data_IF_587550943857
#
_entry.id   IF_587550943857
#
_cell.length_a   1.000
_cell.length_b   1.000
_cell.length_c   1.000
_cell.angle_alpha   90.00
_cell.angle_beta   90.00
_cell.angle_gamma   90.00
#
_symmetry.space_group_name_H-M   'P 1'
#
loop_
_entity.id
_entity.type
_entity.pdbx_description
1 polymer ?
#
# COMPACT_ATOMS: atom_id res chain seq x y z
N UNK A 1 -13.31 36.40 1.96
CA UNK A 1 -13.36 35.22 2.60
C UNK A 1 -12.51 35.44 3.92
N UNK A 2 -12.77 35.52 5.30
CA UNK A 2 -11.90 35.37 6.43
C UNK A 2 -10.60 34.68 5.84
N UNK A 3 -9.27 35.50 5.73
CA UNK A 3 -7.94 34.66 5.83
C UNK A 3 -7.67 34.30 7.59
N UNK A 4 -8.39 34.51 8.60
CA UNK A 4 -8.37 34.03 10.01
C UNK A 4 -8.62 32.76 10.31
N UNK A 5 -8.60 31.82 9.63
CA UNK A 5 -9.83 30.47 9.79
C UNK A 5 -8.46 29.39 9.62
N UNK A 6 -7.40 29.49 8.94
CA UNK A 6 -6.37 28.49 8.67
C UNK A 6 -5.37 28.08 9.93
N UNK A 7 -5.60 26.93 10.44
CA UNK A 7 -4.55 26.71 11.29
C UNK A 7 -3.34 26.44 11.61
N UNK A 8 -2.20 27.92 12.39
CA UNK A 8 -0.92 27.79 11.98
C UNK A 8 -0.47 26.95 11.95
N UNK A 9 -0.47 25.70 12.75
CA UNK A 9 0.19 24.44 13.00
C UNK A 9 -0.94 23.38 12.62
N UNK A 10 -0.42 22.25 12.10
CA UNK A 10 -0.87 21.02 11.71
C UNK A 10 -0.21 19.89 11.90
N UNK A 11 -0.74 19.41 12.90
CA UNK A 11 -0.38 17.87 13.86
C UNK A 11 -0.49 16.40 12.55
N UNK A 12 0.77 15.88 11.92
CA UNK A 12 0.49 15.01 11.44
C UNK A 12 1.31 13.81 12.14
N UNK A 13 0.21 12.92 12.51
CA UNK A 13 0.79 11.43 13.02
C UNK A 13 1.06 10.60 12.03
N UNK A 14 2.43 10.07 12.55
CA UNK A 14 3.03 9.21 11.34
C UNK A 14 3.91 8.29 12.17
N UNK A 15 4.34 6.82 11.28
CA UNK A 15 4.76 6.14 12.34
C UNK A 15 6.53 6.74 12.05
N UNK A 16 7.60 5.74 12.97
CA UNK A 16 9.18 6.55 13.06
C UNK A 16 9.54 5.74 11.75
N UNK A 17 9.29 4.69 11.10
CA UNK A 17 10.23 4.27 9.70
C UNK A 17 10.73 5.33 8.89
N UNK A 18 11.75 5.30 8.12
CA UNK A 18 12.04 5.81 7.41
C UNK A 18 11.22 6.61 6.12
N UNK A 19 10.85 5.12 5.68
CA UNK A 19 9.76 5.54 4.49
C UNK A 19 8.00 6.64 5.23
N UNK A 20 7.61 6.26 6.31
CA UNK A 20 6.81 7.35 7.22
C UNK A 20 6.63 8.11 7.45
N UNK A 21 8.42 8.40 7.63
CA UNK A 21 9.04 10.20 7.89
C UNK A 21 8.83 10.83 6.72
N UNK A 22 9.61 9.79 5.65
CA UNK A 22 9.50 10.79 4.03
C UNK A 22 7.92 11.05 3.70
N UNK A 23 6.97 10.30 3.71
CA UNK A 23 5.83 10.43 3.40
C UNK A 23 4.73 11.81 4.36
N UNK A 24 4.75 11.62 5.37
CA UNK A 24 4.75 12.78 6.43
C UNK A 24 5.44 13.86 5.95
N UNK A 25 6.84 14.01 5.80
CA UNK A 25 7.54 15.27 5.24
C UNK A 25 6.98 15.70 4.13
N UNK A 26 6.48 14.80 3.14
CA UNK A 26 5.93 15.18 2.02
C UNK A 26 4.61 15.93 2.22
N UNK A 27 3.66 15.19 2.52
CA UNK A 27 2.36 15.81 3.20
C UNK A 27 2.80 17.49 3.31
N UNK A 28 3.56 17.25 4.08
CA UNK A 28 3.82 18.65 4.91
C UNK A 28 4.08 19.91 3.66
N UNK A 29 5.35 19.15 3.03
CA UNK A 29 5.93 20.59 2.14
C UNK A 29 4.81 20.78 1.05
N UNK A 30 3.71 19.48 0.79
CA UNK A 30 2.62 20.18 -0.11
C UNK A 30 1.89 21.39 0.62
N UNK A 31 1.42 20.82 1.57
CA UNK A 31 0.65 21.80 2.48
C UNK A 31 1.06 23.43 2.72
N UNK A 32 2.31 23.56 2.87
CA UNK A 32 3.31 24.79 2.70
C UNK A 32 3.56 25.12 1.71
N UNK A 33 3.20 24.50 0.44
CA UNK A 33 3.01 25.37 -1.12
C UNK A 33 1.67 25.80 -1.45
N UNK A 34 0.31 25.28 0.00
CA UNK A 34 -0.65 25.63 -0.56
C UNK A 34 -0.54 27.06 0.28
N UNK A 35 -0.32 26.98 1.56
CA UNK A 35 0.11 27.92 2.70
C UNK A 35 1.03 28.21 3.31
N UNK A 36 1.81 29.06 2.61
CA UNK A 36 3.85 29.11 3.26
C UNK A 36 3.44 29.60 5.31
N UNK A 37 2.54 29.72 5.20
CA UNK A 37 1.60 30.18 7.08
C UNK A 37 1.71 28.92 7.73
N UNK A 38 1.61 28.24 6.87
CA UNK A 38 1.19 26.77 8.04
C UNK A 38 2.80 25.73 8.28
N UNK A 39 2.29 25.94 9.29
CA UNK A 39 3.48 25.54 10.41
C UNK A 39 3.36 23.56 10.35
N UNK A 40 4.06 22.71 10.12
CA UNK A 40 3.88 21.19 10.31
C UNK A 40 4.31 20.82 11.85
N UNK A 41 3.87 19.93 12.24
CA UNK A 41 4.70 19.07 13.56
C UNK A 41 3.97 17.77 13.10
N UNK A 42 5.01 16.88 13.17
CA UNK A 42 5.32 15.48 12.89
C UNK A 42 5.20 14.61 14.69
N UNK A 43 4.18 14.09 15.01
CA UNK A 43 3.68 13.49 16.12
C UNK A 43 3.99 11.96 15.69
N UNK A 44 5.60 11.29 16.13
CA UNK A 44 6.27 10.74 15.36
C UNK A 44 5.31 9.46 16.76
N UNK A 45 4.61 8.65 15.94
CA UNK A 45 4.24 7.25 17.10
C UNK A 45 4.67 5.73 16.64
N UNK A 46 4.98 4.94 18.15
CA UNK A 46 5.17 3.44 17.72
C UNK A 46 3.92 2.81 17.42
N UNK A 47 3.80 2.17 16.75
CA UNK A 47 2.92 1.20 16.73
C UNK A 47 2.90 -0.77 17.27
N UNK A 48 2.03 -0.97 17.58
CA UNK A 48 2.47 -2.36 18.27
C UNK A 48 3.16 -2.97 16.73
N UNK A 49 2.59 -3.14 15.74
CA UNK A 49 3.26 -3.81 14.39
C UNK A 49 5.06 -3.03 13.93
N UNK A 50 5.27 -2.13 15.10
CA UNK A 50 6.25 -1.68 14.94
C UNK A 50 7.50 -2.38 16.07
N UNK A 51 6.64 -2.90 17.33
CA UNK A 51 7.16 -3.47 18.11
C UNK A 51 7.62 -4.87 17.76
N UNK A 52 6.44 -5.67 17.77
CA UNK A 52 6.74 -6.86 17.44
C UNK A 52 7.34 -7.66 15.99
N UNK A 53 8.85 -7.75 16.04
CA UNK A 53 9.56 -7.88 14.90
C UNK A 53 10.14 -9.64 14.49
N UNK A 54 9.16 -10.47 15.72
CA UNK A 54 9.61 -12.09 15.90
C UNK A 54 8.72 -12.94 15.53
N UNK A 55 7.99 -12.59 14.91
CA UNK A 55 6.54 -13.31 14.71
C UNK A 55 6.50 -12.67 13.34
N UNK A 56 5.98 -13.50 12.12
CA UNK A 56 5.44 -13.36 11.01
C UNK A 56 3.70 -12.08 10.96
N UNK A 57 3.90 -11.30 10.30
CA UNK A 57 2.21 -10.55 10.08
C UNK A 57 1.22 -11.30 10.12
N UNK A 58 1.16 -12.24 9.20
CA UNK A 58 -0.24 -12.86 9.29
C UNK A 58 -0.72 -14.27 10.69
N UNK A 59 0.39 -14.25 11.59
CA UNK A 59 0.12 -14.95 12.50
C UNK A 59 -0.57 -14.37 14.14
N UNK A 60 0.21 -12.55 13.32
CA UNK A 60 0.22 -11.73 15.14
C UNK A 60 -1.65 -11.53 14.70
N UNK A 61 -2.81 -12.12 13.57
CA UNK A 61 -3.98 -11.71 13.60
C UNK A 61 -4.22 -10.21 13.24
N UNK A 62 -3.94 -9.52 12.47
CA UNK A 62 -3.79 -7.90 12.30
C UNK A 62 -4.64 -7.42 11.13
N UNK A 63 -6.19 -7.09 11.37
CA UNK A 63 -6.26 -5.73 11.14
C UNK A 63 -5.67 -4.87 12.49
N UNK A 64 -4.97 -3.22 11.26
CA UNK A 64 -4.77 -2.41 12.13
C UNK A 64 -3.40 -2.32 12.94
N UNK A 65 -2.83 -3.18 13.24
CA UNK A 65 -1.58 -3.48 13.94
C UNK A 65 0.15 -2.18 13.77
N UNK A 66 -0.49 -1.52 12.55
CA UNK A 66 0.37 0.06 12.59
C UNK A 66 -1.09 1.28 11.51
N UNK A 67 -1.97 0.81 12.48
CA UNK A 67 -2.93 1.83 12.21
C UNK A 67 -3.47 2.64 13.59
N UNK A 68 -3.97 1.15 14.57
CA UNK A 68 -4.61 1.21 15.82
C UNK A 68 -4.39 2.84 16.68
N UNK A 69 -2.84 2.98 16.34
CA UNK A 69 -1.97 3.94 17.64
C UNK A 69 -2.72 5.56 17.13
N UNK A 70 -2.44 5.33 15.49
CA UNK A 70 -2.55 7.00 14.81
C UNK A 70 -4.00 6.91 14.22
N UNK A 71 -5.30 5.84 14.16
CA UNK A 71 -5.83 6.01 14.33
C UNK A 71 -7.12 7.21 15.66
N UNK A 72 -6.32 6.48 16.66
CA UNK A 72 -6.32 6.71 18.44
C UNK A 72 -6.05 8.39 18.59
N UNK A 73 -4.76 8.87 17.97
CA UNK A 73 -4.50 9.85 18.24
C UNK A 73 -5.29 11.12 17.73
N UNK A 74 -6.07 10.18 16.31
CA UNK A 74 -6.81 11.44 15.38
C UNK A 74 -8.53 11.22 16.36
N UNK A 75 -8.83 10.56 16.54
CA UNK A 75 -10.03 10.51 17.75
C UNK A 75 -10.01 11.24 18.90
N UNK A 76 -8.31 11.10 19.50
CA UNK A 76 -8.51 11.82 20.89
C UNK A 76 -7.78 13.24 20.84
N UNK A 77 -8.21 13.94 19.09
CA UNK A 77 -7.56 15.26 18.62
C UNK A 77 -6.92 15.47 18.82
N UNK A 78 -5.17 14.21 18.97
CA UNK A 78 -3.75 14.93 19.25
C UNK A 78 -2.97 15.28 17.94
N UNK A 79 -3.70 14.80 17.35
CA UNK A 79 -3.34 14.87 15.68
C UNK A 79 -4.58 15.61 14.69
N UNK A 80 -4.21 16.22 13.78
CA UNK A 80 -4.97 16.76 12.37
C UNK A 80 -5.47 15.70 11.78
N UNK A 81 -4.23 15.12 11.12
CA UNK A 81 -4.21 13.75 9.90
C UNK A 81 -3.09 13.09 10.53
N UNK A 82 -3.45 11.70 9.90
CA UNK A 82 -2.59 11.16 9.63
C UNK A 82 -2.37 10.32 8.61
N UNK A 83 -0.92 9.59 7.89
CA UNK A 83 -0.59 9.78 6.54
C UNK A 83 0.05 8.65 6.64
N UNK A 84 -1.03 7.60 5.39
CA UNK A 84 -0.92 6.69 5.38
C UNK A 84 0.20 5.92 3.55
N UNK A 85 0.39 4.86 3.85
CA UNK A 85 0.65 3.89 2.40
C UNK A 85 -0.75 3.18 2.42
N UNK A 86 -1.52 3.41 0.97
CA UNK A 86 -2.83 3.07 1.12
C UNK A 86 -2.93 1.66 0.81
N UNK A 87 -2.11 0.96 0.42
CA UNK A 87 -1.73 -0.62 0.84
C UNK A 87 -2.11 -1.12 2.43
N UNK A 88 -1.91 -0.36 2.98
CA UNK A 88 -1.57 -0.99 4.34
C UNK A 88 -3.05 -0.36 4.90
N UNK A 89 -3.81 0.21 4.53
CA UNK A 89 -5.25 1.12 5.08
C UNK A 89 -6.34 -0.17 5.27
N UNK A 90 -7.16 -0.48 6.09
CA UNK A 90 -8.20 -1.76 5.97
C UNK A 90 -9.04 -1.07 5.28
N UNK A 91 -9.80 -2.51 4.58
CA UNK A 91 -11.06 -2.23 3.39
C UNK A 91 -12.25 -1.51 4.06
N UNK A 92 -12.69 -1.47 5.38
CA UNK A 92 -13.06 -0.04 6.09
C UNK A 92 -12.65 0.68 7.07
N UNK A 93 -12.72 1.47 7.21
CA UNK A 93 -12.49 2.08 8.02
C UNK A 93 -13.34 2.67 9.22
N UNK A 94 -12.73 2.81 10.36
CA UNK A 94 -13.75 3.93 11.77
C UNK A 94 -14.32 5.04 11.19
N UNK A 95 -15.77 4.80 11.86
CA UNK A 95 -17.11 5.23 11.57
C UNK A 95 -16.62 6.85 11.28
N UNK A 96 -15.83 7.65 12.42
CA UNK A 96 -15.45 9.07 12.54
C UNK A 96 -14.41 9.38 11.69
N UNK A 97 -14.11 8.59 10.90
CA UNK A 97 -12.24 8.58 10.24
C UNK A 97 -12.74 8.86 8.75
N UNK A 98 -12.57 9.58 7.75
CA UNK A 98 -12.29 10.03 6.19
C UNK A 98 -10.37 9.53 6.32
N UNK A 99 -10.32 8.81 4.61
CA UNK A 99 -8.95 9.51 3.88
C UNK A 99 -9.70 10.68 2.86
N UNK A 100 -9.57 12.04 3.22
CA UNK A 100 -9.93 13.01 3.06
C UNK A 100 -8.72 13.18 2.13
N UNK A 101 -7.65 12.46 1.08
CA UNK A 101 -7.19 12.46 0.00
C UNK A 101 -6.11 11.59 -0.52
N UNK A 102 -5.74 11.26 -1.53
CA UNK A 102 -5.09 10.51 -1.94
C UNK A 102 -4.18 10.98 -3.07
N UNK A 103 -2.60 11.38 -2.64
CA UNK A 103 -1.69 11.93 -3.42
C UNK A 103 -1.28 11.13 -4.85
N UNK A 104 -0.66 11.65 -5.50
CA UNK A 104 -0.60 10.96 -7.16
C UNK A 104 0.50 10.04 -6.98
N UNK A 105 -0.05 8.79 -7.33
CA UNK A 105 0.45 7.55 -7.12
C UNK A 105 2.06 7.53 -8.12
N UNK A 106 3.00 6.72 -6.84
CA UNK A 106 4.43 6.42 -7.48
C UNK A 106 4.29 4.82 -8.23
N UNK A 107 5.11 4.62 -8.55
CA UNK A 107 5.37 3.34 -9.72
C UNK A 107 4.48 2.15 -8.50
N UNK A 108 3.27 1.44 -8.66
CA UNK A 108 2.59 0.09 -8.42
C UNK A 108 3.40 -0.75 -8.40
N UNK A 109 4.08 -0.89 -9.12
CA UNK A 109 5.13 -2.60 -9.03
C UNK A 109 5.79 -3.18 -8.30
N UNK A 110 5.43 -4.27 -8.15
CA UNK A 110 6.80 -5.04 -7.56
C UNK A 110 8.39 -5.14 -8.09
N UNK A 111 9.59 -5.29 -7.46
CA UNK A 111 10.76 -4.86 -7.99
C UNK A 111 11.18 -6.77 -7.50
N UNK A 112 12.51 -6.88 -7.98
CA UNK A 112 13.37 -7.70 -7.54
C UNK A 112 14.58 -7.14 -6.77
N UNK A 113 15.05 -7.13 -5.81
CA UNK A 113 16.35 -6.86 -5.79
C UNK A 113 17.45 -7.84 -5.01
N UNK A 114 18.76 -8.18 -6.37
CA UNK A 114 19.29 -9.53 -5.99
C UNK A 114 21.04 -8.67 -6.17
N UNK A 115 22.04 -9.44 -5.50
CA UNK A 115 23.30 -9.38 -5.81
C UNK A 115 23.89 -10.16 -7.24
N UNK A 116 22.94 -10.93 -7.27
CA UNK A 116 23.12 -12.69 -8.32
C UNK A 116 22.81 -12.83 -9.19
N UNK A 117 21.52 -12.55 -9.31
CA UNK A 117 20.87 -12.50 -10.44
C UNK A 117 20.12 -11.33 -11.25
N UNK A 118 19.32 -11.55 -12.14
CA UNK A 118 19.26 -10.66 -12.90
C UNK A 118 17.36 -10.43 -12.67
N UNK A 119 17.05 -11.63 -13.00
CA UNK A 119 15.36 -12.21 -12.83
C UNK A 119 15.36 -13.23 -11.57
N UNK A 120 13.75 -13.31 -11.42
CA UNK A 120 13.05 -14.80 -10.75
C UNK A 120 13.32 -15.81 -11.58
N UNK A 121 13.74 -15.57 -12.44
CA UNK A 121 13.88 -17.02 -13.07
C UNK A 121 14.96 -17.48 -13.48
N UNK A 122 15.97 -16.99 -12.75
CA UNK A 122 17.51 -17.06 -12.52
C UNK A 122 17.94 -17.84 -11.36
N UNK A 123 16.55 -17.95 -10.12
CA UNK A 123 16.94 -18.83 -9.15
C UNK A 123 16.69 -20.42 -9.11
N UNK A 124 17.41 -20.97 -8.33
CA UNK A 124 17.50 -22.52 -8.53
C UNK A 124 16.52 -22.91 -6.75
N UNK A 125 16.93 -24.37 -6.79
CA UNK A 125 15.91 -24.96 -5.59
C UNK A 125 16.95 -24.97 -4.49
N UNK A 126 18.05 -24.22 -4.27
CA UNK A 126 18.87 -23.66 -3.46
C UNK A 126 18.98 -22.05 -2.68
N UNK A 127 18.47 -21.38 -3.71
CA UNK A 127 18.26 -19.98 -3.67
C UNK A 127 16.90 -19.73 -2.87
N UNK A 128 16.96 -18.58 -2.12
CA UNK A 128 16.02 -18.29 -1.36
C UNK A 128 15.32 -16.42 -1.38
N UNK A 129 14.16 -16.30 -1.38
CA UNK A 129 14.00 -14.82 -1.50
C UNK A 129 13.05 -14.54 -0.74
N UNK A 130 13.48 -13.74 -0.18
CA UNK A 130 12.97 -12.57 1.17
C UNK A 130 11.32 -12.17 0.90
N UNK A 131 10.67 -12.26 1.78
CA UNK A 131 9.12 -11.98 1.92
C UNK A 131 8.49 -12.43 2.78
N UNK A 132 7.24 -11.19 3.44
CA UNK A 132 6.21 -11.85 4.36
C UNK A 132 5.09 -11.33 3.78
N UNK A 133 5.12 -11.18 2.57
CA UNK A 133 3.68 -10.66 1.55
C UNK A 133 3.15 -12.00 1.51
N UNK A 134 2.07 -12.41 2.07
CA UNK A 134 1.29 -13.57 1.23
C UNK A 134 0.81 -13.85 0.09
N UNK A 135 0.64 -12.49 -0.33
CA UNK A 135 -0.04 -11.78 -1.94
C UNK A 135 1.75 -12.61 -3.08
N UNK A 136 2.92 -12.18 -2.26
CA UNK A 136 4.29 -12.27 -3.02
C UNK A 136 4.58 -13.42 -2.81
N UNK A 137 4.56 -14.72 -1.41
CA UNK A 137 4.37 -15.91 -1.67
C UNK A 137 3.61 -16.57 -2.44
N UNK A 138 2.23 -16.44 -2.29
CA UNK A 138 1.45 -17.17 -3.49
C UNK A 138 2.09 -17.05 -4.74
N UNK A 139 2.38 -15.34 -5.16
CA UNK A 139 3.08 -15.41 -6.76
C UNK A 139 4.18 -16.16 -6.44
N UNK A 140 5.17 -16.07 -5.71
CA UNK A 140 6.39 -16.45 -6.10
C UNK A 140 6.24 -18.99 -6.28
N UNK A 141 4.91 -19.18 -5.52
CA UNK A 141 4.83 -20.73 -5.13
C UNK A 141 4.17 -21.08 -6.53
N UNK A 142 3.55 -20.09 -7.20
CA UNK A 142 2.77 -20.88 -8.63
C UNK A 142 3.28 -20.74 -9.44
N UNK A 143 4.28 -19.24 -10.10
CA UNK A 143 5.51 -19.11 -10.72
C UNK A 143 6.88 -20.02 -10.65
N UNK A 144 7.09 -20.06 -9.47
CA UNK A 144 8.49 -20.13 -8.99
C UNK A 144 8.78 -21.01 -8.17
N UNK A 145 8.35 -22.51 -8.13
CA UNK A 145 7.89 -23.23 -6.80
C UNK A 145 9.32 -23.85 -6.20
N UNK A 146 10.37 -23.41 -7.28
CA UNK A 146 11.92 -24.66 -6.59
C UNK A 146 12.09 -23.17 -5.35
N UNK A 147 11.95 -22.14 -5.39
CA UNK A 147 12.83 -20.76 -4.93
C UNK A 147 11.94 -21.32 -3.28
N UNK A 148 13.22 -21.20 -2.48
CA UNK A 148 12.94 -20.92 -1.09
C UNK A 148 11.95 -19.55 -0.79
N UNK A 149 11.47 -19.80 0.23
CA UNK A 149 10.73 -18.53 0.50
C UNK A 149 11.18 -18.14 1.65
N UNK A 150 11.35 -17.46 2.50
CA UNK A 150 11.67 -16.61 3.82
C UNK A 150 11.18 -15.84 4.20
N UNK A 151 10.60 -15.70 5.37
CA UNK A 151 10.05 -14.94 6.32
C UNK A 151 10.97 -13.03 6.39
N UNK A 152 10.90 -12.44 5.94
CA UNK A 152 11.48 -11.36 6.15
C UNK A 152 10.85 -9.97 6.53
N UNK A 153 10.89 -8.78 7.96
CA UNK A 153 11.06 -8.06 8.45
C UNK A 153 11.69 -7.06 8.64
N UNK A 154 11.13 -6.14 8.66
CA UNK A 154 12.06 -4.87 8.92
C UNK A 154 11.75 -3.63 8.02
N UNK A 155 12.43 -2.70 8.07
CA UNK A 155 12.44 -1.53 7.04
C UNK A 155 12.79 -1.69 5.91
N UNK A 156 12.52 -0.92 4.85
CA UNK A 156 13.06 -1.18 3.32
C UNK A 156 14.98 -1.34 3.36
N UNK A 157 15.38 -0.67 3.75
CA UNK A 157 16.78 -0.52 4.22
C UNK A 157 17.45 -1.55 4.71
N UNK A 158 16.66 -2.15 5.71
CA UNK A 158 16.74 -3.64 6.26
C UNK A 158 16.97 -4.23 5.56
N UNK A 159 16.08 -4.57 4.82
CA UNK A 159 15.98 -5.96 4.04
C UNK A 159 16.69 -5.65 3.32
N UNK A 160 16.68 -4.52 2.08
CA UNK A 160 18.16 -4.12 1.54
C UNK A 160 19.17 -4.83 1.76
N UNK A 161 19.75 -4.34 2.94
CA UNK A 161 20.81 -4.82 3.34
C UNK A 161 21.29 -6.20 4.12
N UNK A 162 20.19 -7.09 4.23
CA UNK A 162 20.21 -8.70 4.39
C UNK A 162 20.00 -9.50 2.99
N UNK A 163 20.39 -8.33 1.52
CA UNK A 163 20.50 -9.02 0.81
C UNK A 163 21.43 -9.02 0.45
N UNK A 164 22.26 -7.42 0.47
CA UNK A 164 23.76 -7.02 0.61
C UNK A 164 24.65 -7.84 1.14
N UNK A 165 24.45 -8.07 2.61
CA UNK A 165 24.87 -8.94 3.64
C UNK A 165 25.09 -10.23 3.07
N UNK A 166 24.43 -11.01 2.29
CA UNK A 166 24.19 -12.28 1.55
C UNK A 166 23.45 -13.44 2.62
N UNK A 167 22.22 -12.85 3.82
CA UNK A 167 21.52 -13.59 4.24
C UNK A 167 20.32 -14.13 3.36
N UNK A 168 19.86 -13.80 2.83
CA UNK A 168 18.90 -14.06 0.94
C UNK A 168 19.65 -13.95 -0.40
N UNK A 169 19.29 -14.65 -1.04
CA UNK A 169 19.93 -14.18 -2.47
C UNK A 169 18.85 -13.36 -3.34
N UNK A 170 17.66 -12.80 -2.91
CA UNK A 170 16.88 -11.53 -3.64
C UNK A 170 15.61 -11.59 -2.43
N UNK A 171 15.15 -10.12 -2.76
CA UNK A 171 14.18 -9.73 -1.91
C UNK A 171 13.04 -9.09 -2.96
N UNK A 172 11.66 -9.48 -2.62
CA UNK A 172 10.34 -8.69 -3.41
C UNK A 172 10.16 -7.13 -2.47
N UNK A 173 10.24 -6.02 -2.83
CA UNK A 173 9.59 -4.98 -2.36
C UNK A 173 8.67 -4.21 -3.56
N UNK A 174 7.97 -3.00 -3.19
CA UNK A 174 7.27 -2.38 -4.12
C UNK A 174 8.11 -0.82 -4.24
N UNK A 175 8.41 -0.96 -5.51
CA UNK A 175 8.94 0.23 -5.97
C UNK A 175 8.98 1.16 -5.38
N UNK A 176 7.68 2.16 -5.28
CA UNK A 176 7.53 2.97 -4.20
C UNK A 176 8.19 3.56 -3.32
N UNK A 177 8.31 2.60 -2.56
CA UNK A 177 9.22 2.37 -1.24
C UNK A 177 10.73 2.93 -1.23
N UNK A 178 10.85 2.02 -2.65
CA UNK A 178 12.23 2.17 -2.53
C UNK A 178 12.63 3.68 -3.62
N UNK A 179 12.47 3.94 -4.71
CA UNK A 179 11.95 5.54 -5.01
C UNK A 179 12.23 6.34 -4.63
N UNK A 180 10.98 6.64 -3.14
CA UNK A 180 10.66 7.47 -1.99
C UNK A 180 12.45 7.57 -1.29
N UNK A 181 12.62 6.66 -1.07
CA UNK A 181 14.42 6.53 -0.52
C UNK A 181 15.95 6.67 -1.32
N UNK A 182 15.21 6.85 -2.72
CA UNK A 182 16.52 7.60 -2.76
C UNK A 182 17.30 6.12 -3.54
N UNK A 183 16.96 4.74 -3.62
CA UNK A 183 17.25 3.69 -3.65
C UNK A 183 16.89 2.88 -4.54
N UNK A 184 16.80 3.95 -5.67
CA UNK A 184 16.52 2.93 -7.41
C UNK A 184 17.62 2.44 -8.05
N UNK A 185 18.72 2.64 -7.54
CA UNK A 185 20.17 2.01 -8.12
C UNK A 185 20.34 0.76 -7.60
N UNK A 186 19.35 0.39 -6.76
CA UNK A 186 19.52 -1.36 -5.84
C UNK A 186 18.69 -1.96 -6.91
N UNK A 187 17.28 -1.55 -7.38
CA UNK A 187 16.81 -1.98 -8.36
C UNK A 187 17.27 -3.03 -9.42
N UNK A 188 17.03 -4.27 -9.05
CA UNK A 188 17.31 -5.12 -10.52
C UNK A 188 16.41 -5.61 -11.15
N UNK A 189 15.59 -5.39 -10.80
CA UNK A 189 14.09 -6.09 -12.18
C UNK A 189 12.88 -5.32 -11.70
N UNK A 190 11.90 -5.30 -12.50
CA UNK A 190 10.42 -4.52 -12.36
C UNK A 190 9.65 -5.96 -12.24
N UNK A 191 8.74 -5.92 -11.69
CA UNK A 191 8.13 -6.99 -12.23
C UNK A 191 6.84 -6.68 -13.45
N UNK A 192 6.36 -7.74 -14.15
CA UNK A 192 5.56 -7.14 -14.92
C UNK A 192 4.22 -7.37 -14.32
N UNK A 193 2.95 -5.92 -14.12
CA UNK A 193 1.76 -5.97 -13.53
C UNK A 193 0.60 -6.83 -14.18
N UNK A 194 0.94 -7.17 -15.76
CA UNK A 194 0.14 -8.19 -16.00
C UNK A 194 0.10 -9.82 -15.48
N UNK A 195 1.35 -10.00 -15.22
CA UNK A 195 1.09 -11.31 -13.94
C UNK A 195 1.34 -11.12 -12.66
N UNK A 196 2.06 -9.96 -12.47
CA UNK A 196 2.29 -9.63 -10.84
C UNK A 196 1.29 -8.69 -10.51
N UNK A 197 0.45 -8.80 -10.41
CA UNK A 197 -0.64 -7.49 -10.10
C UNK A 197 -0.11 -7.11 -8.71
N UNK A 198 0.12 -5.88 -8.10
CA UNK A 198 0.18 -5.24 -7.27
C UNK A 198 -0.83 -5.30 -6.58
N UNK A 199 -0.45 -5.13 -4.94
CA UNK A 199 -1.34 -4.85 -4.08
C UNK A 199 -2.44 -3.95 -3.90
N UNK A 200 -3.37 -3.75 -3.56
CA UNK A 200 -4.47 -2.52 -3.75
C UNK A 200 -3.82 -1.55 -3.09
N UNK A 201 -4.17 0.00 -3.44
CA UNK A 201 -3.50 0.93 -2.95
C UNK A 201 -1.99 1.08 -3.38
N UNK A 202 -1.44 0.18 -3.53
CA UNK A 202 0.43 0.41 -3.82
C UNK A 202 0.36 1.32 -4.63
N UNK A 203 1.69 1.95 -4.01
CA UNK A 203 2.25 3.22 -4.65
C UNK A 203 1.38 4.79 -3.88
N UNK A 204 0.16 4.51 -3.72
CA UNK A 204 -0.44 5.92 -2.82
C UNK A 204 0.12 6.10 -1.49
N UNK A 205 -0.15 7.28 -1.48
CA UNK A 205 -0.13 7.89 0.04
C UNK A 205 -1.64 8.65 0.56
N UNK A 206 -2.34 7.97 1.48
CA UNK A 206 -3.82 8.91 2.25
C UNK A 206 -3.44 8.94 3.08
N UNK A 207 -4.43 10.27 3.05
CA UNK A 207 -4.37 11.33 4.19
C UNK A 207 -5.46 10.96 5.19
N UNK A 208 -5.25 10.56 6.58
CA UNK A 208 -6.45 10.17 6.73
C UNK A 208 -6.73 11.28 8.44
N UNK A 209 -7.96 11.94 8.51
CA UNK A 209 -8.28 12.72 9.07
C UNK A 209 -9.83 12.80 9.95
N UNK A 210 -10.44 13.40 10.71
CA UNK A 210 -11.85 13.33 11.59
C UNK A 210 -13.25 13.68 10.44
N UNK A 211 -14.02 12.57 10.41
CA UNK A 211 -14.91 12.96 9.67
C UNK A 211 -15.52 14.22 9.29
N UNK A 212 -15.74 14.68 10.94
CA UNK A 212 -16.65 16.23 11.37
C UNK A 212 -15.82 17.58 11.17
N UNK A 213 -14.60 17.14 10.92
CA UNK A 213 -13.31 18.22 10.94
C UNK A 213 -13.22 19.00 9.41
N UNK A 214 -14.30 19.51 9.00
CA UNK A 214 -14.87 20.67 8.05
C UNK A 214 -13.50 21.40 7.44
N UNK A 215 -12.91 22.20 8.25
CA UNK A 215 -11.74 22.68 8.28
C UNK A 215 -10.77 22.09 7.76
N UNK A 216 -9.78 21.09 8.00
CA UNK A 216 -8.91 20.72 7.91
C UNK A 216 -9.18 19.48 6.51
N UNK A 217 -10.71 19.02 6.57
CA UNK A 217 -10.93 18.77 5.12
C UNK A 217 -10.48 18.83 4.06
N UNK A 218 -11.32 20.33 4.09
CA UNK A 218 -11.10 21.20 2.89
C UNK A 218 -9.82 21.36 2.55
N UNK A 219 -8.99 21.68 3.35
CA UNK A 219 -7.52 22.30 2.90
C UNK A 219 -7.23 20.97 3.03
N UNK A 220 -7.17 19.81 3.35
CA UNK A 220 -6.15 18.49 2.93
C UNK A 220 -6.97 17.84 1.48
N UNK A 221 -8.35 18.00 1.27
CA UNK A 221 -8.97 17.56 -0.18
C UNK A 221 -8.14 18.30 -1.37
N UNK A 222 -7.72 19.93 -0.97
CA UNK A 222 -6.67 20.58 -2.07
C UNK A 222 -5.62 19.28 -2.72
N UNK A 223 -4.84 18.95 -1.81
CA UNK A 223 -3.73 17.48 -2.15
C UNK A 223 -4.52 16.28 -2.78
N UNK A 224 -5.49 16.19 -2.85
CA UNK A 224 -6.70 14.85 -3.52
C UNK A 224 -6.05 14.99 -5.27
N UNK A 225 -5.02 14.08 -5.57
CA UNK A 225 -5.55 13.56 -7.24
C UNK A 225 -6.54 12.72 -7.60
N UNK A 226 -7.10 13.35 -8.05
CA UNK A 226 -8.43 12.94 -8.43
C UNK A 226 -8.17 11.24 -9.68
N UNK A 227 -7.59 11.28 -10.51
CA UNK A 227 -7.14 10.25 -11.10
C UNK A 227 -6.49 9.12 -10.26
N UNK A 228 -5.92 9.31 -9.13
CA UNK A 228 -5.35 7.83 -8.39
C UNK A 228 -6.44 7.55 -7.16
N UNK A 229 -7.34 8.55 -6.86
CA UNK A 229 -8.33 8.68 -6.10
C UNK A 229 -9.37 7.88 -6.51
N UNK A 230 -9.58 8.07 -7.72
CA UNK A 230 -10.87 6.72 -8.65
C UNK A 230 -9.51 5.74 -8.75
N UNK A 231 -8.63 5.60 -9.36
CA UNK A 231 -7.83 4.07 -9.02
C UNK A 231 -8.00 3.55 -7.79
N UNK A 232 -7.74 4.18 -6.66
CA UNK A 232 -7.03 3.64 -5.24
C UNK A 232 -8.73 3.14 -5.01
N UNK A 233 -9.97 3.69 -4.87
CA UNK A 233 -11.26 3.76 -4.84
C UNK A 233 -11.96 2.26 -5.79
N UNK A 234 -11.40 2.30 -6.97
CA UNK A 234 -12.01 0.59 -7.61
C UNK A 234 -11.14 -0.61 -6.74
N UNK A 235 -9.81 -0.68 -6.68
CA UNK A 235 -9.48 -1.62 -6.17
C UNK A 235 -9.80 -1.81 -4.43
N UNK A 236 -10.19 -1.17 -3.92
CA UNK A 236 -10.43 -0.68 -2.34
C UNK A 236 -12.01 -1.57 -2.61
N UNK A 237 -12.77 -1.26 -3.70
CA UNK A 237 -14.13 -2.54 -3.89
C UNK A 237 -13.71 -4.11 -3.79
N UNK A 238 -12.64 -3.94 -4.47
CA UNK A 238 -12.00 -5.86 -4.48
C UNK A 238 -11.91 -5.81 -3.15
N UNK A 239 -11.08 -5.29 -2.20
CA UNK A 239 -10.76 -5.52 -1.03
C UNK A 239 -12.20 -5.45 0.59
N UNK A 240 -13.18 -4.50 -0.16
CA UNK A 240 -14.35 -4.91 0.44
C UNK A 240 -15.41 -6.07 0.09
N UNK A 241 -15.40 -6.13 -0.97
CA UNK A 241 -16.08 -7.38 -1.50
C UNK A 241 -15.65 -8.50 -0.70
N UNK A 242 -14.63 -8.91 -1.04
CA UNK A 242 -14.22 -10.25 -0.07
C UNK A 242 -13.69 -9.75 0.96
N UNK A 243 -13.98 -8.72 1.84
CA UNK A 243 -13.43 -8.53 3.07
C UNK A 243 -12.05 -8.79 3.53
N UNK A 244 -11.23 -8.59 2.72
CA UNK A 244 -9.79 -9.22 2.63
C UNK A 244 -9.06 -8.54 3.80
N UNK A 245 -8.33 -9.30 4.25
CA UNK A 245 -7.33 -8.53 5.21
C UNK A 245 -5.79 -8.50 4.63
N UNK A 246 -4.92 -8.41 5.73
CA UNK A 246 -3.38 -8.76 5.12
C UNK A 246 -2.60 -10.12 5.06
N UNK A 247 -3.58 -11.31 5.51
CA UNK A 247 -3.57 -12.18 5.56
C UNK A 247 -4.04 -12.70 4.10
N UNK A 248 -4.78 -11.95 3.42
CA UNK A 248 -5.53 -12.50 2.14
C UNK A 248 -4.51 -12.17 0.92
N UNK A 249 -4.45 -13.54 -0.04
CA UNK A 249 -3.40 -12.85 -0.94
C UNK A 249 -4.38 -12.82 -2.17
N UNK A 250 -4.96 -11.46 -2.29
CA UNK A 250 -5.31 -10.66 -3.23
C UNK A 250 -4.60 -9.68 -3.59
N UNK A 251 -4.80 -9.06 -4.80
CA UNK A 251 -4.42 -7.75 -5.28
C UNK A 251 -5.31 -7.29 -6.67
N UNK A 252 -5.13 -5.84 -6.38
CA UNK A 252 -5.76 -5.03 -7.83
C UNK A 252 -5.30 -4.18 -7.95
N UNK A 253 -4.77 -3.66 -9.33
CA UNK A 253 -4.48 -2.36 -10.04
C UNK A 253 -4.96 -1.73 -11.01
N UNK A 254 -5.20 -0.51 -10.75
CA UNK A 254 -5.96 0.25 -11.78
C UNK A 254 -5.52 1.08 -12.20
N UNK A 255 -5.81 1.39 -13.75
CA UNK A 255 -4.96 2.52 -14.25
C UNK A 255 -6.01 3.07 -15.46
N UNK A 256 -5.79 4.65 -15.96
CA UNK A 256 -6.73 5.32 -16.16
C UNK A 256 -5.96 5.28 -17.40
N UNK A 257 -6.41 5.79 -18.51
CA UNK A 257 -5.93 6.05 -20.08
C UNK A 257 -6.87 6.51 -20.60
N UNK A 258 -7.15 7.78 -21.61
CA UNK A 258 -8.23 8.44 -21.88
C UNK A 258 -9.26 8.12 -21.98
N UNK A 259 -9.74 8.50 -20.77
CA UNK A 259 -11.18 8.41 -19.89
C UNK A 259 -11.55 7.37 -19.27
N UNK A 260 -11.03 6.03 -19.85
CA UNK A 260 -11.20 4.46 -19.57
C UNK A 260 -10.12 4.45 -17.96
N UNK A 261 -10.66 3.70 -17.17
CA UNK A 261 -10.35 3.07 -16.46
C UNK A 261 -10.59 1.53 -16.54
N UNK A 262 -9.35 0.98 -16.24
CA UNK A 262 -8.86 -0.65 -16.33
C UNK A 262 -8.51 -0.77 -14.72
N UNK A 263 -9.04 -2.36 -14.41
CA UNK A 263 -8.75 -2.65 -13.26
C UNK A 263 -8.26 -4.29 -13.66
N UNK A 264 -7.39 -4.44 -12.97
CA UNK A 264 -6.54 -6.22 -13.21
C UNK A 264 -6.73 -6.30 -11.47
N UNK A 265 -7.43 -7.59 -11.27
CA UNK A 265 -7.31 -8.26 -9.89
C UNK A 265 -6.59 -9.84 -9.84
N UNK A 266 -6.85 -10.11 -8.85
CA UNK A 266 -6.15 -11.80 -8.92
C UNK A 266 -6.90 -11.75 -7.20
N UNK A 267 -6.77 -13.54 -7.06
CA UNK A 267 -6.72 -13.79 -5.73
C UNK A 267 -6.32 -15.29 -5.97
N UNK A 268 -5.41 -15.42 -5.05
CA UNK A 268 -4.94 -17.03 -4.48
C UNK A 268 -4.50 -17.53 -3.81
N UNK A 269 -4.84 -19.05 -4.27
CA UNK A 269 -4.44 -20.05 -2.65
C UNK A 269 -2.88 -19.73 -2.11
N UNK A 270 -3.01 -19.68 -0.78
CA UNK A 270 -1.98 -19.38 0.06
C UNK A 270 -0.60 -20.32 0.01
N UNK A 271 -1.06 -21.75 -0.73
CA UNK A 271 -0.10 -22.57 -0.77
C UNK A 271 0.86 -23.03 -2.02
N UNK A 272 0.22 -21.48 -3.15
CA UNK A 272 0.35 -21.19 -4.36
C UNK A 272 -0.33 -22.49 -5.40
N UNK A 273 -1.36 -23.02 -5.00
CA UNK A 273 -1.79 -23.90 -6.01
C UNK A 273 -2.35 -23.63 -6.86
N UNK A 274 -3.09 -22.15 -6.67
CA UNK A 274 -4.16 -21.76 -8.01
C UNK A 274 -4.37 -20.37 -7.87
N UNK A 275 -4.50 -19.36 -8.71
CA UNK A 275 -4.69 -18.02 -8.90
C UNK A 275 -5.71 -17.85 -9.69
N UNK A 276 -6.78 -16.88 -9.72
CA UNK A 276 -8.23 -16.79 -10.05
C UNK A 276 -7.31 -14.98 -10.77
N UNK A 277 -7.48 -14.52 -11.88
CA UNK A 277 -7.39 -13.33 -12.50
C UNK A 277 -8.74 -12.84 -13.33
N UNK A 278 -8.95 -11.84 -13.11
CA UNK A 278 -10.17 -10.86 -14.04
C UNK A 278 -9.58 -9.51 -14.04
N UNK A 279 -10.32 -9.23 -15.28
CA UNK A 279 -9.48 -7.86 -15.49
C UNK A 279 -11.19 -7.41 -15.74
N UNK A 280 -11.84 -5.83 -15.57
CA UNK A 280 -12.79 -5.02 -16.21
C UNK A 280 -11.99 -3.43 -16.63
N UNK A 281 -12.88 -3.13 -17.78
CA UNK A 281 -12.50 -2.03 -18.02
C UNK A 281 -13.89 -0.99 -18.25
N UNK A 282 -14.18 0.12 -17.96
CA UNK A 282 -15.30 0.85 -18.39
C UNK A 282 -14.82 2.59 -18.05
N UNK A 283 -15.84 3.33 -17.97
CA UNK A 283 -15.38 5.02 -18.25
C UNK A 283 -14.97 5.23 -16.47
N UNK A 284 -14.16 6.45 -16.70
CA UNK A 284 -13.84 7.00 -14.97
C UNK A 284 -14.85 6.81 -14.27
N UNK A 285 -15.90 7.85 -14.89
CA UNK A 285 -17.17 7.85 -13.97
C UNK A 285 -17.87 7.23 -13.16
N UNK A 286 -17.57 5.78 -13.68
CA UNK A 286 -18.17 4.38 -13.16
C UNK A 286 -16.88 3.58 -12.06
N UNK A 287 -15.95 4.50 -12.01
CA UNK A 287 -14.62 3.60 -11.79
C UNK A 287 -15.51 2.70 -10.26
N UNK A 288 -15.95 3.14 -9.47
CA UNK A 288 -16.68 1.80 -7.95
C UNK A 288 -17.26 0.90 -8.54
N UNK A 289 -18.43 0.98 -9.72
CA UNK A 289 -18.84 0.08 -10.46
C UNK A 289 -18.13 -0.95 -11.15
N UNK A 290 -17.53 -0.49 -11.76
CA UNK A 290 -15.95 -1.77 -12.48
C UNK A 290 -15.11 -2.01 -10.87
N UNK A 291 -14.90 -1.79 -10.43
CA UNK A 291 -14.45 -2.37 -9.04
C UNK A 291 -15.08 -3.53 -8.49
N UNK A 292 -16.70 -2.97 -8.23
CA UNK A 292 -17.26 -4.00 -8.27
C UNK A 292 -17.58 -5.33 -9.35
N UNK A 293 -17.62 -4.79 -10.27
CA UNK A 293 -17.50 -5.64 -11.74
C UNK A 293 -16.31 -6.77 -11.56
N UNK A 294 -15.40 -6.53 -11.64
CA UNK A 294 -14.10 -7.25 -11.27
C UNK A 294 -14.33 -8.50 -10.49
N UNK A 295 -14.97 -7.81 -9.37
CA UNK A 295 -15.03 -8.65 -8.01
C UNK A 295 -15.91 -9.94 -7.97
N UNK A 296 -17.28 -9.68 -8.72
CA UNK A 296 -18.21 -10.32 -9.35
C UNK A 296 -17.68 -11.11 -10.10
N UNK A 297 -16.58 -10.70 -11.30
CA UNK A 297 -16.09 -11.45 -12.36
C UNK A 297 -15.11 -12.61 -11.94
N UNK A 298 -14.02 -12.35 -10.31
CA UNK A 298 -13.26 -13.28 -9.48
C UNK A 298 -14.40 -14.40 -8.78
N UNK A 299 -15.04 -13.92 -8.69
CA UNK A 299 -16.04 -14.68 -7.56
C UNK A 299 -16.58 -15.92 -8.43
N UNK A 300 -17.59 -15.32 -9.60
CA UNK A 300 -18.08 -16.38 -10.26
C UNK A 300 -16.85 -17.59 -11.19
N UNK A 301 -15.59 -17.20 -10.94
CA UNK A 301 -14.40 -17.94 -11.38
C UNK A 301 -13.95 -18.88 -9.75
N UNK A 302 -14.51 -18.71 -8.78
CA UNK A 302 -14.86 -19.58 -7.87
C UNK A 302 -13.44 -19.15 -6.84
N UNK A 303 -13.31 -17.53 -6.86
CA UNK A 303 -12.58 -16.80 -6.29
C UNK A 303 -12.57 -16.90 -4.46
N UNK A 304 -13.78 -17.06 -4.31
CA UNK A 304 -14.29 -17.15 -2.50
C UNK A 304 -13.60 -18.77 -2.19
N UNK A 305 -13.14 -19.82 -3.20
CA UNK A 305 -12.93 -21.06 -2.59
C UNK A 305 -11.59 -20.46 -2.26
N UNK A 306 -10.74 -19.98 -2.55
CA UNK A 306 -9.12 -19.92 -2.51
C UNK A 306 -8.73 -18.81 -1.04
N UNK A 307 -10.27 -18.16 -0.28
CA UNK A 307 -9.96 -17.39 1.04
C UNK A 307 -9.55 -18.19 2.24
#
# INVERSE_FOLDING_TARGET
>A
MNESLMPKIIKIATRKSPLALWQANRVGELLREIDHSINIELVKITTEGDKIQDKPLYDIGGKSLFLKELEQSLLNEECDIAVHSMKDMPAVLHDDLIISAILEREDSRDILISKKYTSLSDFGSNDCVGTSSVRRICNLKYDYPNIKIVDMRGNVDTRINKVLNGEVDGIILAAAGVKRLGLENKITAYMDNKKWVPAIGQGAIGIESKKNNERINSLINKLNHEKTSYCVESERQVSRFFEASCSTPIAANAVIQNNNITISSMIGALDGSKKIYHKENGLVEDYLKIGLKVSIGLEKKGARDLL
#
